data_IF_306006202006
#
_entry.id   IF_306006202006
#
_cell.length_a   1.000
_cell.length_b   1.000
_cell.length_c   1.000
_cell.angle_alpha   90.00
_cell.angle_beta   90.00
_cell.angle_gamma   90.00
#
_symmetry.space_group_name_H-M   'P 1'
#
loop_
_entity.id
_entity.type
_entity.pdbx_description
1 polymer ?
#
# COMPACT_ATOMS: atom_id res chain seq x y z
N UNK A 1 -18.29 2.27 -4.92
CA UNK A 1 -18.66 1.81 -3.67
C UNK A 1 -18.21 0.53 -2.99
N UNK A 2 -17.42 0.29 -2.57
CA UNK A 2 -16.52 -0.73 -2.04
C UNK A 2 -17.75 -1.66 -1.20
N UNK A 3 -18.33 -1.46 0.02
CA UNK A 3 -19.01 -1.83 0.94
C UNK A 3 -20.61 -1.15 0.35
N UNK A 4 -20.70 -2.42 0.07
CA UNK A 4 -23.12 -2.10 -0.14
C UNK A 4 -23.72 -2.18 0.69
N UNK A 5 -23.14 -2.38 2.39
CA UNK A 5 -24.03 -1.88 3.57
C UNK A 5 -23.34 -0.47 3.74
N UNK A 6 -24.78 0.33 3.92
CA UNK A 6 -24.49 1.64 4.80
C UNK A 6 -24.14 2.02 6.58
N UNK A 7 -23.92 0.82 7.08
CA UNK A 7 -23.60 0.56 8.25
C UNK A 7 -21.76 0.79 8.32
N UNK A 8 -21.27 0.79 7.54
CA UNK A 8 -19.89 1.11 7.50
C UNK A 8 -19.55 3.09 8.06
N UNK A 9 -19.03 3.04 9.32
CA UNK A 9 -17.98 4.41 9.47
C UNK A 9 -17.56 4.67 8.79
N UNK A 10 -17.86 5.85 8.42
CA UNK A 10 -16.77 6.73 7.37
C UNK A 10 -15.41 7.92 8.09
N UNK A 11 -14.29 7.52 8.19
CA UNK A 11 -13.10 8.42 8.45
C UNK A 11 -12.60 9.63 8.02
N UNK A 12 -12.25 10.61 8.26
CA UNK A 12 -11.07 11.92 7.36
C UNK A 12 -9.78 11.39 7.61
N UNK A 13 -9.18 10.68 8.56
CA UNK A 13 -7.80 10.01 8.69
C UNK A 13 -7.67 8.83 9.38
N UNK A 14 -6.81 8.12 8.54
CA UNK A 14 -6.45 6.96 9.20
C UNK A 14 -6.35 7.05 10.80
N UNK A 15 -5.78 7.93 11.39
CA UNK A 15 -5.38 7.83 13.24
C UNK A 15 -6.21 7.99 13.41
N UNK A 16 -7.65 8.79 13.23
CA UNK A 16 -8.81 8.61 13.79
C UNK A 16 -9.26 7.72 13.26
N UNK A 17 -9.57 6.41 12.63
CA UNK A 17 -10.19 5.16 12.70
C UNK A 17 -9.13 4.24 13.24
N UNK A 18 -7.90 4.00 13.29
CA UNK A 18 -7.20 3.17 14.30
C UNK A 18 -7.31 3.81 15.73
N UNK A 19 -6.99 5.39 16.17
CA UNK A 19 -7.82 5.31 17.36
C UNK A 19 -9.06 4.81 18.09
N UNK A 20 -9.99 4.51 17.08
CA UNK A 20 -11.43 3.56 17.32
C UNK A 20 -11.07 2.53 17.66
N UNK A 21 -10.11 1.64 16.47
CA UNK A 21 -10.23 0.39 16.36
C UNK A 21 -9.51 -0.11 17.58
N UNK A 22 -8.53 0.88 17.94
CA UNK A 22 -7.68 0.39 19.55
C UNK A 22 -8.43 0.33 20.76
N UNK A 23 -9.40 1.35 20.84
CA UNK A 23 -10.09 1.47 21.98
C UNK A 23 -11.40 0.88 21.97
N UNK A 24 -11.52 -0.56 20.81
CA UNK A 24 -12.22 -1.53 20.83
C UNK A 24 -14.07 -0.48 20.50
N UNK A 25 -13.86 0.35 19.76
CA UNK A 25 -14.83 1.34 19.18
C UNK A 25 -15.52 0.87 17.90
N UNK A 26 -14.54 0.40 17.29
CA UNK A 26 -14.71 -0.33 16.17
C UNK A 26 -13.81 -1.88 15.76
N UNK A 27 -14.50 -2.90 15.53
CA UNK A 27 -14.26 -4.20 15.26
C UNK A 27 -13.04 -4.72 14.29
N UNK A 28 -13.22 -3.79 12.93
CA UNK A 28 -12.41 -3.87 12.07
C UNK A 28 -12.23 -2.55 11.42
N UNK A 29 -10.79 -2.26 10.42
CA UNK A 29 -11.28 -1.22 9.37
C UNK A 29 -10.62 -1.40 8.22
N UNK A 30 -11.56 -1.07 7.04
CA UNK A 30 -10.98 -1.57 5.53
C UNK A 30 -10.17 -0.22 4.83
N UNK A 31 -9.01 -0.90 4.54
CA UNK A 31 -8.04 0.49 4.10
C UNK A 31 -7.15 -0.42 3.18
N UNK A 32 -6.38 0.52 2.33
CA UNK A 32 -5.40 0.09 1.42
C UNK A 32 -4.53 -0.47 1.99
N UNK A 33 -3.79 -2.03 1.73
CA UNK A 33 -2.71 -2.48 2.32
C UNK A 33 -1.23 -1.41 2.71
N UNK A 34 -0.84 -1.34 1.73
CA UNK A 34 0.34 -0.54 1.77
C UNK A 34 0.57 0.55 2.62
N UNK A 35 -1.00 1.17 2.47
CA UNK A 35 -0.85 2.75 3.65
C UNK A 35 -0.90 1.88 5.03
N UNK A 36 -1.70 0.87 5.35
CA UNK A 36 -1.92 0.37 6.71
C UNK A 36 -0.26 0.04 7.24
N UNK A 37 0.39 -0.95 6.04
CA UNK A 37 1.62 -1.76 6.93
C UNK A 37 2.40 -0.45 6.88
N UNK A 38 2.21 1.05 6.05
CA UNK A 38 3.59 2.00 6.40
C UNK A 38 3.41 2.15 7.57
N UNK A 39 2.05 3.31 8.08
CA UNK A 39 1.55 4.11 9.39
C UNK A 39 1.61 2.81 10.49
N UNK A 40 1.28 1.54 10.46
CA UNK A 40 1.36 0.73 11.46
C UNK A 40 3.24 0.60 11.71
N UNK A 41 4.08 0.18 10.84
CA UNK A 41 5.25 0.40 10.90
C UNK A 41 6.30 1.62 11.78
N UNK A 42 5.65 2.59 11.18
CA UNK A 42 5.91 4.07 11.60
C UNK A 42 5.62 3.87 13.47
N UNK A 43 4.34 3.44 13.68
CA UNK A 43 4.27 3.59 14.98
C UNK A 43 4.80 2.65 15.81
N UNK A 44 5.63 1.57 15.11
CA UNK A 44 5.76 0.18 15.92
C UNK A 44 4.60 -0.51 16.71
N UNK A 45 3.56 -0.50 15.23
CA UNK A 45 2.25 -1.14 16.17
C UNK A 45 1.87 -2.42 14.90
N UNK A 46 2.92 -2.89 14.06
CA UNK A 46 2.76 -4.23 13.03
C UNK A 46 2.09 -5.07 13.66
N UNK A 47 2.62 -5.36 14.58
CA UNK A 47 2.84 -6.45 15.61
C UNK A 47 1.44 -6.90 15.83
N UNK A 48 0.94 -5.67 16.71
CA UNK A 48 -0.24 -5.29 17.18
C UNK A 48 -1.57 -5.91 16.13
N UNK A 49 -1.66 -5.91 15.31
CA UNK A 49 -2.86 -5.84 14.37
C UNK A 49 -2.73 -7.07 13.49
N UNK A 50 -3.66 -7.92 13.11
CA UNK A 50 -3.82 -8.70 12.04
C UNK A 50 -4.60 -7.99 10.48
N UNK A 51 -3.43 -8.30 9.63
CA UNK A 51 -3.79 -7.42 8.08
C UNK A 51 -4.80 -8.80 7.09
N UNK A 52 -5.55 -8.32 6.81
CA UNK A 52 -6.07 -9.84 6.60
C UNK A 52 -6.64 -9.15 4.76
N UNK A 53 -6.95 -9.96 3.99
CA UNK A 53 -6.95 -9.82 2.56
C UNK A 53 -8.95 -9.85 2.65
N UNK A 54 -9.22 -8.98 2.42
CA UNK A 54 -10.43 -8.12 2.14
C UNK A 54 -11.38 -9.01 1.05
N UNK A 55 -10.65 -9.54 0.23
CA UNK A 55 -11.34 -10.43 -1.11
C UNK A 55 -11.53 -9.64 -2.06
N UNK A 56 -11.01 -8.28 -2.27
CA UNK A 56 -11.05 -7.11 -2.89
C UNK A 56 -10.10 -7.74 -3.88
N UNK A 57 -10.04 -6.96 -5.53
CA UNK A 57 -8.97 -6.31 -6.36
C UNK A 57 -7.99 -5.60 -5.62
N UNK A 58 -6.31 -6.03 -5.95
CA UNK A 58 -5.32 -4.97 -5.56
C UNK A 58 -5.30 -3.90 -6.22
N UNK A 59 -5.40 -2.68 -6.11
CA UNK A 59 -4.66 -1.88 -6.91
C UNK A 59 -3.07 -1.61 -6.91
N UNK A 60 -3.00 -0.87 -8.13
CA UNK A 60 -1.26 -0.79 -8.18
C UNK A 60 -0.92 0.90 -7.60
N UNK A 61 -0.27 1.42 -7.19
CA UNK A 61 0.76 2.72 -7.10
C UNK A 61 1.14 2.69 -7.92
N UNK A 62 1.11 4.23 -8.97
CA UNK A 62 2.18 4.17 -10.41
C UNK A 62 2.67 5.98 -10.36
N UNK A 63 4.02 5.81 -10.99
CA UNK A 63 3.76 7.15 -11.18
C UNK A 63 3.44 7.97 -12.67
N UNK A 64 2.81 8.55 -12.63
CA UNK A 64 1.54 9.20 -13.41
C UNK A 64 2.59 10.51 -14.35
N UNK A 65 2.93 10.47 -15.92
CA UNK A 65 3.35 11.26 -16.49
C UNK A 65 2.60 11.60 -17.98
N UNK A 66 3.07 12.62 -18.68
CA UNK A 66 2.48 13.19 -19.70
C UNK A 66 2.12 12.38 -20.67
N UNK A 67 1.00 11.98 -21.18
CA UNK A 67 0.88 11.22 -22.70
C UNK A 67 2.05 11.34 -23.62
N UNK A 68 2.87 12.59 -24.14
CA UNK A 68 3.92 12.53 -24.26
C UNK A 68 5.10 12.61 -24.47
N UNK A 69 5.61 11.75 -22.92
CA UNK A 69 6.58 11.73 -22.14
C UNK A 69 6.90 9.91 -22.50
N UNK A 70 7.16 9.93 -23.81
CA UNK A 70 7.40 7.65 -23.65
C UNK A 70 8.21 7.76 -23.17
N UNK A 71 9.36 8.43 -23.43
CA UNK A 71 10.95 8.46 -23.66
C UNK A 71 11.18 8.16 -22.42
N UNK A 72 10.49 9.45 -21.37
CA UNK A 72 10.73 9.26 -19.94
C UNK A 72 9.58 8.46 -19.21
N UNK A 73 8.86 7.52 -19.42
CA UNK A 73 7.88 6.71 -18.98
C UNK A 73 8.95 5.32 -19.14
N UNK A 74 9.40 4.68 -20.43
CA UNK A 74 10.37 4.23 -20.73
C UNK A 74 11.47 4.21 -19.62
N UNK A 75 12.04 5.16 -19.36
CA UNK A 75 13.36 5.24 -18.59
C UNK A 75 13.09 4.85 -17.05
N UNK A 76 11.57 5.13 -16.60
CA UNK A 76 11.24 5.07 -15.47
C UNK A 76 10.77 4.18 -15.08
N UNK A 77 10.74 3.12 -15.83
CA UNK A 77 10.44 1.43 -15.63
C UNK A 77 11.45 0.72 -15.81
N UNK A 78 12.54 1.08 -16.80
CA UNK A 78 13.84 0.31 -16.65
C UNK A 78 14.60 0.52 -15.14
N UNK A 79 14.25 1.98 -15.03
CA UNK A 79 14.83 1.86 -14.04
C UNK A 79 14.04 1.48 -12.57
N UNK A 80 12.92 1.39 -12.35
CA UNK A 80 12.43 -0.12 -11.60
C UNK A 80 12.99 -1.35 -11.76
N UNK A 81 12.60 -1.65 -13.11
CA UNK A 81 12.84 -3.08 -13.18
C UNK A 81 14.65 -3.40 -12.68
N UNK A 82 15.72 -2.39 -13.21
CA UNK A 82 17.03 -2.56 -12.61
C UNK A 82 17.24 -2.72 -11.11
N UNK A 83 16.91 -1.54 -10.65
CA UNK A 83 16.36 -1.74 -9.08
C UNK A 83 15.96 -3.08 -8.41
N UNK A 84 14.62 -3.52 -8.87
CA UNK A 84 14.52 -5.06 -8.57
C UNK A 84 15.23 -5.94 -8.82
N UNK A 85 16.26 -5.95 -9.51
CA UNK A 85 17.25 -7.20 -10.30
C UNK A 85 18.15 -7.22 -9.12
N UNK A 86 18.51 -5.90 -8.72
CA UNK A 86 19.26 -5.55 -8.06
C UNK A 86 19.57 -5.97 -6.48
N UNK A 87 17.85 -6.26 -5.88
CA UNK A 87 17.45 -6.44 -4.99
C UNK A 87 16.99 -4.99 -3.86
N UNK A 88 18.00 -4.14 -4.78
CA UNK A 88 17.64 -2.63 -3.85
C UNK A 88 15.91 -2.00 -3.79
N UNK A 89 14.91 -2.44 -4.66
CA UNK A 89 14.03 -1.92 -4.92
C UNK A 89 12.91 -3.17 -3.45
N UNK A 90 13.69 -4.02 -3.20
CA UNK A 90 13.22 -4.99 -2.13
C UNK A 90 13.75 -4.24 -0.87
N UNK A 91 14.66 -3.75 -0.68
CA UNK A 91 15.69 -3.46 0.44
C UNK A 91 14.42 -2.47 1.31
N UNK A 92 14.32 -1.23 -0.04
CA UNK A 92 13.53 -0.12 0.33
C UNK A 92 12.08 -0.35 0.94
N UNK A 93 11.64 -0.87 0.05
CA UNK A 93 10.65 -1.95 -0.15
C UNK A 93 10.47 -2.21 1.51
N UNK A 94 11.13 -2.85 2.14
CA UNK A 94 10.84 -4.11 2.98
C UNK A 94 10.97 -3.05 4.27
N UNK A 95 12.03 -1.73 4.41
CA UNK A 95 12.55 -0.80 5.25
C UNK A 95 10.82 0.28 5.35
N UNK A 96 10.36 0.40 4.36
CA UNK A 96 8.83 1.86 4.48
C UNK A 96 7.62 0.45 4.54
N UNK A 97 7.76 -0.68 4.15
CA UNK A 97 6.40 -1.12 4.23
C UNK A 97 6.59 -2.55 5.25
N UNK A 98 7.28 -3.53 5.51
CA UNK A 98 7.79 -4.60 5.74
C UNK A 98 7.49 -5.34 4.65
N UNK A 99 7.24 -5.79 3.47
CA UNK A 99 7.15 -6.35 2.83
C UNK A 99 7.77 -5.90 1.22
N UNK A 100 7.79 -7.04 0.28
CA UNK A 100 8.11 -6.31 -1.03
C UNK A 100 6.56 -6.11 -1.63
N UNK A 101 6.48 -4.79 -1.74
CA UNK A 101 5.18 -3.96 -2.94
C UNK A 101 5.30 -4.08 -4.56
N UNK A 102 6.54 -4.17 -5.02
CA UNK A 102 6.71 -4.64 -6.34
C UNK A 102 5.75 -5.10 -7.08
N UNK A 103 4.85 -4.62 -7.90
CA UNK A 103 3.91 -5.59 -9.01
C UNK A 103 4.65 -6.50 -9.71
N UNK A 104 3.93 -7.08 -10.77
CA UNK A 104 4.33 -7.93 -11.99
C UNK A 104 5.24 -6.77 -12.79
N UNK A 105 4.59 -6.09 -12.80
CA UNK A 105 5.41 -5.02 -13.89
C UNK A 105 6.41 -4.47 -13.66
N UNK A 106 6.90 -4.15 -12.07
CA UNK A 106 8.15 -3.57 -12.37
C UNK A 106 9.31 -4.97 -12.02
N UNK A 107 8.93 -6.41 -11.52
CA UNK A 107 9.76 -7.79 -11.56
C UNK A 107 10.10 -8.19 -12.87
N UNK A 108 9.40 -8.04 -14.00
CA UNK A 108 9.30 -8.53 -15.29
C UNK A 108 9.34 -7.39 -16.81
N UNK A 109 10.44 -6.93 -16.77
CA UNK A 109 10.68 -6.41 -18.41
C UNK A 109 9.59 -6.49 -19.33
#
# INVERSE_FOLDING_TARGET
>A
NIVKNNDATQYESFNEALIDLENDRIDALLIDKVYANYYLKQQNKLDDFNILNAGFESEAFAVGARKADITLVNKINEAFYELYREGKFQEISNKWFGEDVATKEVKSK
#
